data_IF_573967299103
#
_entry.id   IF_573967299103
#
_cell.length_a   1.000
_cell.length_b   1.000
_cell.length_c   1.000
_cell.angle_alpha   90.00
_cell.angle_beta   90.00
_cell.angle_gamma   90.00
#
_symmetry.space_group_name_H-M   'P 1'
#
loop_
_entity.id
_entity.type
_entity.pdbx_description
1 polymer ?
#
# COMPACT_ATOMS: atom_id res chain seq x y z
N UNK A 1 17.02 16.16 3.88
CA UNK A 1 16.50 15.61 2.29
C UNK A 1 15.55 15.02 2.17
N UNK A 2 14.29 14.52 2.29
CA UNK A 2 13.01 14.16 2.25
C UNK A 2 13.11 12.55 1.10
N UNK A 3 13.27 11.39 1.37
CA UNK A 3 13.17 10.24 0.63
C UNK A 3 11.73 10.28 0.09
N UNK A 4 11.05 11.11 0.02
CA UNK A 4 9.43 11.09 -0.21
C UNK A 4 9.48 11.41 -1.64
N UNK A 5 8.70 10.56 -2.37
CA UNK A 5 8.82 10.62 -3.59
C UNK A 5 7.02 11.40 -3.99
N UNK A 6 6.81 12.36 -4.65
CA UNK A 6 5.68 12.87 -4.64
C UNK A 6 5.01 12.56 -6.10
N UNK A 7 4.25 12.02 -6.02
CA UNK A 7 3.65 11.02 -7.47
C UNK A 7 2.09 12.23 -8.01
N UNK A 8 1.88 12.45 -9.22
CA UNK A 8 0.79 13.33 -9.74
C UNK A 8 0.17 12.40 -10.70
N UNK A 9 0.70 11.60 -11.00
CA UNK A 9 0.39 11.20 -12.37
C UNK A 9 0.28 9.48 -12.25
N UNK A 10 -0.53 9.02 -13.09
CA UNK A 10 -0.82 7.61 -12.98
C UNK A 10 -0.05 6.62 -13.87
N UNK A 11 0.54 7.19 -15.16
CA UNK A 11 1.47 6.62 -15.50
C UNK A 11 3.18 6.86 -14.71
N UNK A 12 3.28 8.08 -14.05
CA UNK A 12 4.59 7.88 -13.06
C UNK A 12 4.26 6.78 -12.15
N UNK A 13 3.13 6.94 -11.90
CA UNK A 13 3.17 5.47 -10.28
C UNK A 13 3.74 4.21 -10.84
N UNK A 14 2.64 3.53 -12.28
CA UNK A 14 2.77 2.48 -12.70
C UNK A 14 4.37 2.49 -12.87
N UNK A 15 5.43 3.54 -13.50
CA UNK A 15 6.95 3.58 -13.93
C UNK A 15 7.53 3.21 -12.67
N UNK A 16 6.90 3.55 -12.11
CA UNK A 16 7.99 3.52 -10.21
C UNK A 16 7.62 2.16 -9.79
N UNK A 17 6.44 1.70 -9.76
CA UNK A 17 6.03 0.57 -9.27
C UNK A 17 6.77 -0.49 -10.23
N UNK A 18 7.13 -0.12 -11.59
CA UNK A 18 7.97 -1.77 -12.48
C UNK A 18 8.85 -1.31 -12.11
N UNK A 19 9.61 0.20 -11.54
CA UNK A 19 10.69 -0.04 -11.50
C UNK A 19 11.77 -0.96 -10.26
N UNK A 20 10.68 -0.76 -9.42
CA UNK A 20 10.63 -0.85 -7.87
C UNK A 20 10.11 -2.32 -7.66
N UNK A 21 10.51 -3.10 -8.33
CA UNK A 21 9.75 -4.24 -8.07
C UNK A 21 10.10 -5.08 -6.72
N UNK A 22 11.35 -4.97 -6.88
CA UNK A 22 12.33 -5.79 -5.70
C UNK A 22 11.78 -4.76 -3.94
N UNK A 23 11.73 -4.14 -4.04
CA UNK A 23 11.56 -3.29 -2.55
C UNK A 23 9.80 -3.13 -2.78
N UNK A 24 9.96 -2.63 -1.74
CA UNK A 24 8.31 -2.35 -0.86
C UNK A 24 8.40 -1.16 -1.43
N UNK A 25 6.87 -0.50 -2.19
CA UNK A 25 6.59 0.63 -2.33
C UNK A 25 5.27 1.09 -1.34
N UNK A 26 5.25 2.32 -0.48
CA UNK A 26 4.11 2.11 0.13
C UNK A 26 3.77 3.77 -0.45
N UNK A 27 2.63 3.90 -0.67
CA UNK A 27 1.62 5.12 -1.56
C UNK A 27 0.52 5.75 -0.34
N UNK A 28 0.83 6.83 0.42
CA UNK A 28 -0.08 7.27 1.00
C UNK A 28 -0.93 8.32 0.25
N UNK A 29 -2.26 8.23 0.82
CA UNK A 29 -3.05 9.06 -0.20
C UNK A 29 -3.33 9.79 0.73
N UNK A 30 -3.15 11.49 0.36
CA UNK A 30 -3.40 12.51 1.91
C UNK A 30 -4.57 13.70 0.80
N UNK A 31 -4.96 14.52 1.37
CA UNK A 31 -5.29 15.59 0.93
C UNK A 31 -5.35 17.10 2.03
N UNK A 32 -4.61 17.92 1.64
CA UNK A 32 -3.73 19.49 1.79
C UNK A 32 -5.14 19.72 2.66
N UNK A 33 -6.75 19.77 2.69
CA UNK A 33 -7.70 19.82 3.78
C UNK A 33 -8.25 19.08 4.77
N UNK A 34 -7.05 17.73 4.71
CA UNK A 34 -7.09 16.67 5.96
C UNK A 34 -6.33 17.05 6.96
N UNK A 35 -7.00 17.35 8.23
CA UNK A 35 -6.65 17.56 9.31
C UNK A 35 -5.63 16.35 9.87
N UNK A 36 -6.63 15.61 9.91
CA UNK A 36 -5.65 13.88 10.58
C UNK A 36 -4.67 13.46 9.46
N UNK A 37 -4.61 13.92 8.72
CA UNK A 37 -3.11 13.31 7.58
C UNK A 37 -2.18 14.34 7.83
N UNK A 38 -1.99 15.44 8.33
CA UNK A 38 -1.26 16.41 8.87
C UNK A 38 -0.63 16.16 10.31
N UNK A 39 -1.27 15.74 11.31
CA UNK A 39 -0.87 14.62 12.66
C UNK A 39 -0.07 13.53 11.88
N UNK A 40 -0.47 12.55 10.62
CA UNK A 40 0.63 11.80 10.54
C UNK A 40 1.73 11.80 9.61
N UNK A 41 1.39 12.91 8.97
CA UNK A 41 2.91 13.43 8.31
C UNK A 41 4.34 13.50 8.69
N UNK A 42 4.75 14.00 9.90
CA UNK A 42 5.79 13.76 10.62
C UNK A 42 6.33 12.22 10.64
N UNK A 43 5.12 11.76 11.29
CA UNK A 43 5.65 10.62 11.50
C UNK A 43 5.50 9.70 10.30
N UNK A 44 5.32 9.48 9.33
CA UNK A 44 5.41 9.11 7.75
C UNK A 44 6.96 9.61 7.39
N UNK A 45 7.31 10.86 7.48
CA UNK A 45 8.12 10.75 7.52
C UNK A 45 9.76 10.02 8.30
N UNK A 46 9.31 10.48 9.47
CA UNK A 46 10.76 9.49 10.67
C UNK A 46 10.83 8.11 9.83
N UNK A 47 9.37 7.23 9.89
CA UNK A 47 9.45 6.09 8.55
C UNK A 47 10.07 6.09 7.58
N UNK A 48 10.05 6.85 6.65
CA UNK A 48 10.52 7.20 5.48
C UNK A 48 12.26 7.11 5.80
N UNK A 49 12.66 7.86 7.03
CA UNK A 49 14.31 8.07 7.32
C UNK A 49 14.65 6.47 7.79
N UNK A 50 13.84 5.69 8.65
CA UNK A 50 14.40 4.75 9.70
C UNK A 50 13.92 3.30 8.12
N UNK A 51 13.45 3.33 7.39
CA UNK A 51 13.27 2.37 6.65
C UNK A 51 13.72 2.86 5.05
N UNK A 52 15.05 2.54 5.11
CA UNK A 52 15.90 2.89 3.38
C UNK A 52 15.30 2.06 2.04
N UNK A 53 14.96 0.91 2.89
CA UNK A 53 15.12 -0.36 1.46
C UNK A 53 13.12 0.08 1.05
N UNK A 54 12.70 0.57 1.93
CA UNK A 54 11.41 0.64 1.36
C UNK A 54 11.00 2.16 0.83
N UNK A 55 10.25 2.29 -0.45
CA UNK A 55 9.98 3.48 -1.27
C UNK A 55 8.66 4.18 -0.42
N UNK A 56 9.14 5.17 -0.42
CA UNK A 56 7.44 6.24 -0.04
C UNK A 56 7.40 6.89 -0.72
N UNK A 57 5.99 7.12 -0.96
CA UNK A 57 5.67 8.18 -1.99
C UNK A 57 4.10 9.00 -1.67
N UNK A 58 3.68 9.69 -1.86
CA UNK A 58 2.66 10.65 -1.43
C UNK A 58 1.54 11.13 -2.63
N UNK A 59 0.29 11.02 -2.74
CA UNK A 59 -0.18 10.96 -3.69
C UNK A 59 -0.99 12.17 -2.79
N UNK A 60 -1.16 13.43 -3.43
CA UNK A 60 -2.35 13.96 -3.12
C UNK A 60 -3.79 14.14 -3.94
N UNK A 61 -4.35 14.07 -3.76
CA UNK A 61 -6.29 12.95 -4.06
C UNK A 61 -6.89 14.33 -5.04
N UNK A 62 -6.43 15.06 -4.73
CA UNK A 62 -6.94 16.45 -5.43
C UNK A 62 -5.80 16.57 -6.82
N UNK A 63 -4.70 16.72 -6.61
CA UNK A 63 -3.88 16.60 -7.93
C UNK A 63 -3.74 15.69 -9.01
N UNK A 64 -3.78 14.37 -8.18
CA UNK A 64 -3.63 13.10 -8.82
C UNK A 64 -5.70 12.33 -9.10
N UNK A 65 -6.32 13.23 -9.18
CA UNK A 65 -7.60 12.49 -9.20
C UNK A 65 -8.54 11.12 -9.57
N UNK A 66 -7.04 10.55 -10.75
CA UNK A 66 -7.31 9.67 -11.72
C UNK A 66 -6.47 8.34 -10.79
N UNK A 67 -5.38 8.50 -10.06
CA UNK A 67 -5.03 7.41 -9.25
C UNK A 67 -6.50 7.32 -7.58
N UNK A 68 -6.74 8.26 -6.88
CA UNK A 68 -8.10 8.41 -6.13
C UNK A 68 -9.03 7.58 -6.56
N UNK A 69 -9.01 7.13 -8.00
CA UNK A 69 -10.63 7.09 -8.76
C UNK A 69 -10.14 5.27 -8.94
N UNK A 70 -8.93 4.88 -9.52
CA UNK A 70 -8.56 3.73 -9.66
C UNK A 70 -8.64 2.58 -8.54
N UNK A 71 -7.93 3.59 -7.49
CA UNK A 71 -7.32 2.66 -6.68
C UNK A 71 -8.75 3.04 -5.08
N UNK A 72 -10.02 3.14 -5.77
CA UNK A 72 -11.28 3.50 -4.69
C UNK A 72 -10.99 4.56 -3.61
N UNK A 73 -9.82 5.37 -3.53
CA UNK A 73 -9.96 5.59 -2.61
C UNK A 73 -11.10 6.63 -1.77
N UNK A 74 -11.71 6.30 -0.66
CA UNK A 74 -13.17 7.02 -0.28
C UNK A 74 -12.58 7.64 1.35
N UNK A 75 -11.99 7.66 1.72
CA UNK A 75 -11.35 7.69 3.12
C UNK A 75 -10.14 8.09 3.10
N UNK A 76 -9.67 9.47 3.58
CA UNK A 76 -8.19 9.83 3.99
C UNK A 76 -7.83 9.94 5.07
N UNK A 77 -6.64 9.73 5.89
CA UNK A 77 -5.64 9.17 4.58
C UNK A 77 -5.61 7.82 4.92
N UNK A 78 -5.13 7.10 3.48
CA UNK A 78 -5.26 5.54 2.93
C UNK A 78 -3.72 5.56 2.60
N UNK A 79 -3.09 4.38 3.22
CA UNK A 79 -2.08 4.13 3.04
C UNK A 79 -1.80 2.80 1.97
N UNK A 80 -1.44 2.38 1.39
CA UNK A 80 -1.19 1.13 0.44
C UNK A 80 -0.11 0.62 0.04
N UNK A 81 0.70 -0.66 0.46
CA UNK A 81 1.62 -1.15 0.32
C UNK A 81 1.50 -2.56 -0.81
N UNK A 82 2.64 -2.18 -1.63
CA UNK A 82 3.00 -2.41 -2.92
C UNK A 82 4.12 -3.28 -2.92
N UNK A 83 4.45 -4.93 -3.63
CA UNK A 83 5.35 -5.11 -3.77
C UNK A 83 5.14 -6.27 -5.09
N UNK A 84 6.46 -6.13 -5.77
CA UNK A 84 6.26 -6.70 -7.52
C UNK A 84 5.14 -6.37 -8.01
N UNK A 85 5.10 -5.15 -8.32
CA UNK A 85 3.78 -4.54 -8.52
C UNK A 85 2.07 -4.66 -8.02
N UNK A 86 2.44 -5.85 -7.41
CA UNK A 86 0.61 -5.92 -6.78
C UNK A 86 0.86 -5.21 -5.45
N UNK A 87 -0.29 -5.02 -5.02
CA UNK A 87 -0.80 -4.73 -3.74
C UNK A 87 -0.64 -5.69 -2.87
N UNK A 88 -0.10 -5.84 -1.65
CA UNK A 88 -0.13 -6.69 -0.38
C UNK A 88 -0.54 -6.13 1.18
N UNK A 89 -1.13 -5.07 1.27
CA UNK A 89 -1.70 -4.80 2.32
C UNK A 89 -2.12 -3.15 1.82
N UNK A 90 -3.36 -2.71 2.94
CA UNK A 90 -3.97 -1.45 2.98
C UNK A 90 -4.34 -1.22 4.00
N UNK A 91 -3.78 -0.08 4.44
CA UNK A 91 -4.07 0.56 5.95
C UNK A 91 -5.10 2.25 5.78
N UNK A 92 -6.24 1.95 6.27
CA UNK A 92 -7.09 3.19 5.97
C UNK A 92 -7.32 3.64 7.58
N UNK A 93 -7.06 5.27 7.17
CA UNK A 93 -7.11 5.91 8.83
C UNK A 93 -5.71 6.06 8.93
N UNK A 94 -4.99 7.48 10.10
CA UNK A 94 -4.40 7.95 10.41
C UNK A 94 -3.60 6.92 11.70
N UNK A 95 -3.75 5.90 11.31
CA UNK A 95 -3.00 4.74 12.34
C UNK A 95 -1.42 4.07 11.96
N UNK A 96 -0.58 4.97 12.96
CA UNK A 96 0.28 4.65 12.50
C UNK A 96 1.11 3.55 13.24
N UNK A 97 0.54 2.92 14.17
CA UNK A 97 1.33 1.67 14.60
C UNK A 97 0.33 0.78 13.42
N UNK A 98 -0.19 1.02 12.55
CA UNK A 98 -1.06 -0.32 11.41
C UNK A 98 0.07 -0.47 10.31
N UNK A 99 0.78 1.03 10.27
CA UNK A 99 1.49 1.54 9.49
C UNK A 99 2.39 0.95 9.43
N UNK A 100 3.13 0.71 11.06
CA UNK A 100 4.61 0.15 11.55
C UNK A 100 4.56 -0.71 11.57
N UNK A 101 3.18 -1.88 11.51
CA UNK A 101 3.59 -3.18 11.93
C UNK A 101 2.99 -3.96 10.04
N UNK A 102 2.43 -2.83 9.27
CA UNK A 102 2.59 -3.36 7.52
C UNK A 102 3.71 -3.53 7.22
N UNK A 103 5.10 -2.49 7.39
CA UNK A 103 6.60 -2.00 7.17
C UNK A 103 7.07 -3.84 7.57
N UNK A 104 7.18 -3.79 8.56
CA UNK A 104 7.70 -4.60 9.74
C UNK A 104 7.23 -5.75 8.86
N UNK A 105 5.97 -6.05 8.47
CA UNK A 105 5.79 -7.38 8.07
C UNK A 105 6.31 -7.28 6.46
N UNK A 106 5.98 -6.62 5.68
CA UNK A 106 6.83 -6.70 4.64
C UNK A 106 8.12 -6.10 4.00
N UNK A 107 8.97 -5.72 4.76
CA UNK A 107 10.15 -5.14 4.79
C UNK A 107 11.03 -6.37 4.50
N UNK A 108 11.73 -6.94 3.69
CA UNK A 108 12.57 -7.51 3.18
C UNK A 108 14.14 -7.79 3.72
N UNK A 109 14.40 -6.39 4.88
CA UNK A 109 15.43 -6.77 5.77
C UNK A 109 14.67 -6.64 6.97
N UNK A 110 14.80 -7.56 7.89
CA UNK A 110 14.11 -7.86 9.41
C UNK A 110 14.89 -6.80 10.54
N UNK A 111 13.56 -5.55 10.01
CA UNK A 111 13.70 -4.53 11.26
C UNK A 111 13.81 -5.40 12.75
N UNK A 112 14.50 -6.09 13.40
CA UNK A 112 14.91 -6.39 14.63
C UNK A 112 14.01 -5.58 15.65
N UNK A 113 13.40 -5.25 16.65
CA UNK A 113 13.41 -4.76 17.67
C UNK A 113 12.55 -3.57 17.92
N UNK A 114 11.66 -3.05 19.17
CA UNK A 114 11.82 -3.66 19.93
C UNK A 114 9.92 -3.92 20.45
N UNK A 115 9.60 -4.93 20.56
CA UNK A 115 8.55 -5.60 21.76
C UNK A 115 9.43 -4.88 22.75
N UNK A 116 8.77 -4.21 23.56
CA UNK A 116 9.43 -4.40 25.04
C UNK A 116 9.39 -5.72 25.67
N UNK A 117 10.73 -6.12 25.88
CA UNK A 117 11.28 -7.26 26.63
C UNK A 117 11.08 -6.53 27.95
N UNK A 118 9.75 -6.82 28.38
CA UNK A 118 9.70 -7.06 29.94
C UNK A 118 9.75 -8.73 30.41
N UNK A 119 10.25 -9.05 30.82
CA UNK A 119 10.14 -10.70 31.28
C UNK A 119 10.54 -10.41 32.54
N UNK A 120 9.16 -9.49 33.25
CA UNK A 120 8.64 -9.20 34.95
C UNK A 120 7.51 -9.81 34.52
N UNK A 121 7.79 -11.40 35.17
CA UNK A 121 6.56 -12.22 35.98
C UNK A 121 5.89 -11.62 36.49
N UNK A 122 5.10 -10.54 36.63
CA UNK A 122 4.05 -9.84 37.55
C UNK A 122 3.05 -9.81 37.25
N UNK A 123 2.10 -11.09 38.71
CA UNK A 123 0.88 -10.95 38.53
C UNK A 123 0.30 -9.37 39.51
N UNK A 124 -0.68 -9.44 38.74
CA UNK A 124 -2.02 -8.75 39.67
C UNK A 124 -3.26 -9.05 39.04
N UNK A 125 -4.63 -8.98 39.06
CA UNK A 125 -5.36 -9.37 38.76
C UNK A 125 -6.29 -8.00 38.25
N UNK A 126 -6.84 -7.94 37.57
CA UNK A 126 -8.53 -7.34 37.24
C UNK A 126 -8.89 -6.37 35.96
N UNK A 127 -9.82 -6.55 34.91
CA UNK A 127 -10.65 -6.11 34.17
C UNK A 127 -10.76 -6.30 32.97
N UNK A 128 -11.50 -7.22 32.34
CA UNK A 128 -11.97 -7.56 31.44
C UNK A 128 -13.24 -6.46 31.55
N UNK A 129 -13.68 -5.51 30.47
CA UNK A 129 -14.16 -6.00 29.09
C UNK A 129 -13.67 -4.98 27.75
N UNK A 130 -13.91 -5.72 26.73
CA UNK A 130 -14.65 -6.25 25.78
C UNK A 130 -14.24 -6.98 24.58
N UNK A 131 -13.85 -7.97 24.17
CA UNK A 131 -14.08 -8.42 22.45
C UNK A 131 -14.88 -7.71 21.43
N UNK A 132 -13.90 -6.40 20.52
CA UNK A 132 -14.12 -5.75 19.76
C UNK A 132 -14.67 -7.38 18.59
N UNK A 133 -15.05 -7.88 18.24
CA UNK A 133 -15.36 -8.60 16.77
C UNK A 133 -15.96 -7.84 16.18
N UNK A 134 -14.78 -7.21 15.10
CA UNK A 134 -15.24 -6.83 13.73
C UNK A 134 -14.67 -7.74 12.66
N UNK A 135 -15.51 -8.74 12.31
CA UNK A 135 -15.21 -9.88 11.57
C UNK A 135 -16.16 -9.03 10.16
N UNK A 136 -14.85 -8.36 8.91
CA UNK A 136 -15.24 -7.82 8.05
C UNK A 136 -15.07 -8.73 7.27
N UNK A 137 -16.18 -10.05 6.62
CA UNK A 137 -15.55 -11.18 5.69
C UNK A 137 -15.42 -10.34 4.19
N UNK A 138 -14.58 -11.30 3.53
CA UNK A 138 -13.98 -11.74 2.69
C UNK A 138 -14.67 -10.65 1.42
N UNK A 139 -13.72 -10.27 0.56
CA UNK A 139 -14.09 -9.47 -0.28
C UNK A 139 -12.88 -10.02 -1.60
N UNK A 140 -13.01 -10.92 -2.73
CA UNK A 140 -12.23 -11.01 -3.82
C UNK A 140 -11.03 -11.19 -3.77
N UNK A 141 -10.85 -12.50 -3.95
CA UNK A 141 -10.09 -13.88 -5.02
C UNK A 141 -11.16 -13.74 -5.91
N UNK A 142 -11.14 -12.27 -6.84
CA UNK A 142 -11.18 -12.54 -8.22
C UNK A 142 -11.11 -11.15 -8.49
N UNK A 143 -9.61 -11.49 -9.23
CA UNK A 143 -8.93 -10.72 -10.34
C UNK A 143 -7.67 -12.08 -11.31
N UNK A 144 -7.23 -12.64 -10.28
CA UNK A 144 -6.09 -13.45 -11.24
C UNK A 144 -6.60 -14.65 -11.89
N UNK A 145 -8.18 -14.56 -11.98
CA UNK A 145 -8.44 -16.36 -12.75
C UNK A 145 -9.79 -15.38 -14.01
N UNK A 146 -9.44 -13.94 -13.73
CA UNK A 146 -10.15 -13.35 -15.58
C UNK A 146 -9.26 -12.86 -16.28
N UNK A 147 -8.17 -12.76 -15.73
CA UNK A 147 -6.82 -11.68 -16.44
C UNK A 147 -6.50 -13.33 -17.33
N UNK A 148 -6.15 -14.17 -16.22
CA UNK A 148 -5.95 -15.48 -17.39
C UNK A 148 -6.45 -15.82 -18.53
N UNK A 149 -7.85 -15.71 -18.41
CA UNK A 149 -8.83 -15.81 -19.77
C UNK A 149 -8.57 -15.23 -21.02
N UNK A 150 -8.51 -13.86 -20.54
CA UNK A 150 -8.40 -12.51 -21.38
C UNK A 150 -6.67 -12.94 -22.58
N UNK A 151 -6.01 -13.26 -21.40
CA UNK A 151 -4.80 -13.10 -22.64
C UNK A 151 -4.25 -14.26 -23.55
N UNK A 152 -5.13 -15.67 -23.09
CA UNK A 152 -5.17 -16.77 -23.86
C UNK A 152 -6.27 -16.42 -25.02
N UNK A 153 -7.43 -15.75 -24.60
CA UNK A 153 -8.57 -15.79 -25.55
C UNK A 153 -7.50 -14.48 -27.10
N UNK A 154 -6.57 -13.70 -26.72
CA UNK A 154 -6.12 -12.91 -27.40
C UNK A 154 -4.94 -13.63 -28.61
N UNK A 155 -4.60 -14.45 -27.55
CA UNK A 155 -3.50 -15.32 -28.03
C UNK A 155 -4.02 -16.66 -28.85
N UNK A 156 -5.24 -17.41 -28.86
CA UNK A 156 -5.55 -17.85 -29.55
C UNK A 156 -6.41 -17.92 -30.93
N UNK A 157 -6.92 -16.14 -31.14
CA UNK A 157 -7.10 -15.84 -32.52
C UNK A 157 -6.60 -14.90 -33.63
N UNK A 158 -5.10 -15.09 -33.59
CA UNK A 158 -4.41 -13.80 -33.83
C UNK A 158 -3.18 -14.49 -34.90
N UNK A 159 -3.78 -15.55 -35.44
CA UNK A 159 -2.23 -16.22 -36.49
C UNK A 159 -3.19 -16.58 -37.62
N UNK A 160 -3.42 -15.71 -38.96
CA UNK A 160 -3.23 -15.65 -40.01
C UNK A 160 -3.56 -14.66 -40.63
N UNK A 161 -1.93 -13.40 -40.71
CA UNK A 161 -1.56 -13.26 -42.18
C UNK A 161 -2.55 -12.29 -42.88
N UNK A 162 -2.01 -11.14 -42.75
CA UNK A 162 -0.59 -10.68 -44.00
C UNK A 162 -1.23 -10.28 -44.90
N UNK A 163 -0.96 -9.48 -45.71
CA UNK A 163 -0.72 -7.97 -46.31
C UNK A 163 -1.61 -7.46 -47.18
N UNK A 164 -1.78 -5.88 -47.44
CA UNK A 164 -2.42 -5.55 -48.41
C UNK A 164 -2.11 -5.41 -50.00
N UNK A 165 -3.13 -4.47 -50.61
CA UNK A 165 -2.83 -4.16 -52.24
C UNK A 165 -3.37 -5.25 -53.38
N UNK A 166 -4.35 -4.88 -53.49
CA UNK A 166 -4.55 -3.79 -55.21
C UNK A 166 -6.55 -3.93 -55.59
#
# INVERSE_FOLDING_TARGET
>A
MSLITHLKNLSELNTLLAAKKDRLVVIDFHATWCGPCHAIAPKYEALSQQYRDVTFCKVDVDAAADIAKEYSIRAMPTFTFHKGGAKVDEVKGANAAAIEAALRKHSSGGGSQGAPLFPGTGHTLSGAPAPGDGEGFGYLKVFVIVGLLWVWYTYSKGGEDQIPGL
#
